data_IF_350141507789
#
_entry.id   IF_350141507789
#
_cell.length_a   1.000
_cell.length_b   1.000
_cell.length_c   1.000
_cell.angle_alpha   90.00
_cell.angle_beta   90.00
_cell.angle_gamma   90.00
#
_symmetry.space_group_name_H-M   'P 1'
#
loop_
_entity.id
_entity.type
_entity.pdbx_description
1 polymer ?
#
# COMPACT_ATOMS: atom_id res chain seq x y z
N UNK A 1 17.71 19.76 -12.85
CA UNK A 1 16.58 18.67 -13.19
C UNK A 1 16.63 16.88 -13.46
N UNK A 2 18.65 16.95 -13.75
CA UNK A 2 18.55 15.13 -13.61
C UNK A 2 18.88 15.00 -11.76
N UNK A 3 18.89 15.40 -11.11
CA UNK A 3 18.29 15.24 -9.61
C UNK A 3 17.28 14.22 -9.16
N UNK A 4 16.44 15.24 -9.68
CA UNK A 4 14.87 15.29 -9.19
C UNK A 4 14.09 13.56 -10.38
N UNK A 5 14.83 13.49 -11.34
CA UNK A 5 14.74 12.27 -12.37
C UNK A 5 15.14 11.22 -11.52
N UNK A 6 16.43 10.99 -11.29
CA UNK A 6 17.45 10.36 -10.71
C UNK A 6 16.74 9.63 -9.31
N UNK A 7 15.95 10.39 -8.18
CA UNK A 7 15.90 10.57 -7.02
C UNK A 7 14.33 9.59 -7.31
N UNK A 8 13.86 10.49 -8.49
CA UNK A 8 12.32 9.37 -8.85
C UNK A 8 12.37 8.13 -8.91
N UNK A 9 13.34 8.13 -9.83
CA UNK A 9 13.74 6.68 -10.62
C UNK A 9 14.26 5.69 -9.74
N UNK A 10 15.21 6.13 -8.41
CA UNK A 10 15.56 5.23 -7.36
C UNK A 10 14.25 5.09 -6.32
N UNK A 11 13.51 5.98 -6.31
CA UNK A 11 12.07 5.54 -5.46
C UNK A 11 11.36 5.22 -6.34
N UNK A 12 10.96 4.83 -7.28
CA UNK A 12 10.17 3.87 -7.52
C UNK A 12 10.80 2.53 -8.46
N UNK A 13 12.13 1.94 -8.00
CA UNK A 13 13.06 0.81 -8.08
C UNK A 13 12.21 0.10 -6.59
N UNK A 14 13.26 0.87 -5.92
CA UNK A 14 12.55 0.36 -4.32
C UNK A 14 11.75 0.16 -3.77
N UNK A 15 10.28 0.72 -4.53
CA UNK A 15 8.86 0.98 -4.01
C UNK A 15 8.47 -0.62 -5.42
N UNK A 16 8.92 -0.90 -6.16
CA UNK A 16 9.03 -1.91 -7.13
C UNK A 16 9.26 -3.41 -6.49
N UNK A 17 10.77 -3.33 -5.37
CA UNK A 17 10.60 -4.06 -5.05
C UNK A 17 10.14 -4.82 -4.03
N UNK A 18 9.72 -3.49 -3.20
CA UNK A 18 8.70 -3.75 -1.86
C UNK A 18 7.61 -4.56 -2.80
N UNK A 19 6.68 -3.98 -3.68
CA UNK A 19 5.15 -4.54 -4.19
C UNK A 19 5.29 -5.86 -4.79
N UNK A 20 6.79 -6.08 -5.36
CA UNK A 20 6.89 -7.65 -5.65
C UNK A 20 6.96 -9.14 -4.92
N UNK A 21 7.76 -8.34 -3.42
CA UNK A 21 8.07 -8.89 -2.03
C UNK A 21 6.41 -9.42 -1.51
N UNK A 22 5.37 -7.92 -1.35
CA UNK A 22 4.11 -8.35 -1.04
C UNK A 22 3.31 -9.02 -1.87
N UNK A 23 3.77 -8.96 -3.15
CA UNK A 23 2.90 -9.85 -3.96
C UNK A 23 2.85 -11.15 -4.21
N UNK A 24 4.37 -11.27 -3.82
CA UNK A 24 4.58 -12.98 -3.45
C UNK A 24 4.06 -13.57 -2.30
N UNK A 25 3.87 -12.40 -1.16
CA UNK A 25 2.93 -12.88 -0.35
C UNK A 25 1.87 -13.07 -0.01
N UNK A 26 0.89 -12.12 -0.93
CA UNK A 26 -0.36 -11.97 -0.64
C UNK A 26 -1.44 -13.05 -1.08
N UNK A 27 -1.19 -14.22 -1.89
CA UNK A 27 -2.11 -15.14 -1.62
C UNK A 27 -2.07 -15.70 -0.53
N UNK A 28 -1.12 -15.92 0.44
CA UNK A 28 -0.89 -16.37 1.78
C UNK A 28 -1.41 -15.63 2.63
N UNK A 29 -1.64 -14.39 2.46
CA UNK A 29 -1.71 -13.24 3.34
C UNK A 29 -3.54 -13.34 3.38
N UNK A 30 -3.72 -13.64 2.40
CA UNK A 30 -5.98 -13.57 1.70
C UNK A 30 -6.24 -15.43 2.56
N UNK A 31 -5.35 -15.79 2.40
CA UNK A 31 -5.61 -17.26 3.37
C UNK A 31 -5.87 -17.54 4.73
N UNK A 32 -4.66 -16.52 5.18
CA UNK A 32 -4.65 -16.42 6.36
C UNK A 32 -5.47 -15.29 7.24
N UNK A 33 -6.12 -14.64 6.63
CA UNK A 33 -7.00 -13.54 6.79
C UNK A 33 -6.64 -12.90 8.35
N UNK A 34 -5.91 -12.67 8.09
CA UNK A 34 -4.58 -11.76 9.52
C UNK A 34 -5.16 -10.38 8.44
N UNK A 35 -5.40 -9.06 9.60
CA UNK A 35 -5.58 -7.82 8.24
C UNK A 35 -4.04 -7.61 8.28
N UNK A 36 -3.30 -7.29 9.09
CA UNK A 36 -1.93 -6.95 9.18
C UNK A 36 -1.03 -8.35 9.16
N UNK A 37 0.13 -8.25 7.76
CA UNK A 37 1.38 -9.03 8.14
C UNK A 37 2.31 -8.00 7.98
N UNK A 38 3.63 -8.77 8.65
CA UNK A 38 5.25 -8.38 8.23
C UNK A 38 5.74 -8.82 7.21
N UNK A 39 5.85 -8.57 6.25
CA UNK A 39 6.99 -8.84 5.08
C UNK A 39 8.11 -8.56 5.16
N UNK A 40 9.40 -9.85 4.92
CA UNK A 40 10.84 -9.33 4.43
C UNK A 40 10.81 -8.92 3.16
N UNK A 41 11.82 -8.37 3.36
CA UNK A 41 11.64 -7.21 2.23
C UNK A 41 13.51 -7.29 1.92
N UNK A 42 13.90 -7.91 0.57
CA UNK A 42 15.67 -7.87 -0.02
C UNK A 42 15.33 -7.35 -0.65
N UNK A 43 16.05 -5.76 -0.53
CA UNK A 43 16.25 -4.58 -1.33
C UNK A 43 17.83 -4.63 -1.95
N UNK A 44 18.03 -3.22 -2.17
CA UNK A 44 19.67 -2.92 -2.58
C UNK A 44 20.37 -2.27 -1.29
N UNK A 45 19.67 -1.77 -0.34
CA UNK A 45 20.20 -1.72 1.16
C UNK A 45 20.01 -2.82 2.25
N UNK A 46 19.94 -3.87 1.82
CA UNK A 46 20.00 -4.92 2.55
C UNK A 46 18.36 -5.47 2.97
N UNK A 47 18.19 -6.35 3.71
CA UNK A 47 16.78 -6.49 4.67
C UNK A 47 16.09 -5.77 5.28
N UNK A 48 15.22 -5.59 4.97
CA UNK A 48 13.92 -5.05 6.03
C UNK A 48 12.65 -5.18 5.87
N UNK A 49 12.02 -4.85 7.19
CA UNK A 49 10.67 -5.46 7.35
C UNK A 49 9.49 -4.13 6.81
N UNK A 50 8.67 -4.87 6.41
CA UNK A 50 7.51 -3.80 6.08
C UNK A 50 6.42 -4.78 6.60
N UNK A 51 4.82 -3.75 6.78
CA UNK A 51 4.10 -3.68 7.16
C UNK A 51 3.02 -4.17 6.12
N UNK A 52 2.14 -5.09 5.99
CA UNK A 52 1.50 -5.14 4.77
C UNK A 52 0.03 -5.39 5.34
N UNK A 53 -0.80 -4.46 4.73
CA UNK A 53 -2.42 -4.19 5.10
C UNK A 53 -2.94 -4.82 3.36
N UNK A 54 -3.78 -5.04 3.05
CA UNK A 54 -4.54 -4.49 1.70
C UNK A 54 -4.68 -3.24 1.70
N UNK A 55 -5.11 -2.44 2.15
CA UNK A 55 -5.26 -1.23 1.90
C UNK A 55 -3.99 -0.41 1.63
N UNK A 56 -2.65 -0.76 2.53
CA UNK A 56 -1.34 -0.61 1.91
C UNK A 56 -0.55 -1.38 0.97
N UNK A 57 -1.39 -2.53 0.22
CA UNK A 57 -0.98 -2.82 -1.25
C UNK A 57 -1.94 -2.24 -2.26
N UNK A 58 -2.61 -1.56 -2.35
CA UNK A 58 -3.67 -1.31 -2.70
C UNK A 58 -2.86 0.55 -2.73
N UNK A 59 -2.44 1.21 -1.78
CA UNK A 59 -1.96 2.51 -1.92
C UNK A 59 -0.01 2.55 -2.55
N UNK A 60 0.43 1.40 -2.11
CA UNK A 60 1.95 0.83 -3.38
C UNK A 60 1.19 0.88 -4.47
N UNK A 61 0.40 -0.10 -4.95
CA UNK A 61 0.08 0.21 -6.48
C UNK A 61 -0.25 1.05 -7.25
N UNK A 62 -1.39 2.08 -6.97
CA UNK A 62 -1.77 3.63 -6.92
C UNK A 62 -0.26 4.41 -6.92
N UNK A 63 0.63 4.28 -5.90
CA UNK A 63 2.02 4.87 -6.06
C UNK A 63 2.95 4.43 -7.52
N UNK A 64 3.16 3.69 -7.54
CA UNK A 64 4.00 2.97 -8.64
C UNK A 64 3.25 3.24 -9.69
N UNK A 65 1.53 3.20 -9.93
CA UNK A 65 1.14 3.59 -11.25
C UNK A 65 1.18 5.17 -11.76
N UNK A 66 1.74 5.83 -11.09
CA UNK A 66 1.70 7.38 -10.70
C UNK A 66 2.66 7.66 -10.98
N UNK A 67 3.62 7.28 -10.32
CA UNK A 67 5.19 7.31 -10.83
C UNK A 67 5.93 6.58 -12.25
N UNK A 68 5.25 5.80 -12.86
CA UNK A 68 5.26 4.52 -14.09
C UNK A 68 5.36 5.51 -15.72
N UNK A 69 4.65 6.57 -15.39
CA UNK A 69 5.08 7.48 -16.39
C UNK A 69 6.72 8.53 -16.58
N UNK A 70 6.79 8.05 -15.60
CA UNK A 70 8.84 8.41 -15.90
C UNK A 70 9.68 7.31 -15.74
N UNK A 71 9.45 5.86 -16.04
CA UNK A 71 10.13 5.12 -15.31
C UNK A 71 10.69 4.13 -17.19
N UNK A 72 11.73 3.14 -17.24
CA UNK A 72 12.23 2.58 -18.37
C UNK A 72 10.91 1.43 -18.43
N UNK A 73 10.80 1.02 -19.87
CA UNK A 73 9.62 0.16 -20.36
C UNK A 73 9.72 -1.06 -19.68
N UNK A 74 11.36 -1.62 -19.18
CA UNK A 74 11.43 -2.97 -18.73
C UNK A 74 10.84 -2.75 -17.00
N UNK A 75 10.98 -1.61 -16.43
CA UNK A 75 10.71 -1.31 -15.34
C UNK A 75 8.92 -1.33 -15.14
N UNK A 76 8.49 -0.84 -16.19
CA UNK A 76 7.03 -0.91 -16.71
C UNK A 76 6.67 -2.33 -16.84
N UNK A 77 7.25 -2.94 -17.45
CA UNK A 77 6.88 -4.29 -17.87
C UNK A 77 7.02 -5.58 -16.46
N UNK A 78 7.96 -5.18 -15.70
CA UNK A 78 7.85 -5.36 -14.99
C UNK A 78 6.32 -5.28 -13.52
N UNK A 79 5.89 -4.05 -13.91
CA UNK A 79 4.98 -3.19 -12.34
C UNK A 79 3.56 -4.13 -13.51
N UNK A 80 3.68 -4.02 -14.50
CA UNK A 80 2.65 -4.85 -15.36
C UNK A 80 2.69 -6.05 -14.92
N UNK A 81 3.39 -7.09 -14.87
CA UNK A 81 3.68 -8.79 -14.26
C UNK A 81 3.09 -8.71 -12.77
N UNK A 82 4.19 -7.61 -11.86
CA UNK A 82 3.32 -8.00 -10.46
C UNK A 82 1.53 -7.15 -10.70
N UNK A 83 1.22 -6.25 -10.99
CA UNK A 83 -0.46 -6.12 -10.92
C UNK A 83 -0.97 -7.43 -11.73
N UNK A 84 -0.62 -8.19 -12.23
CA UNK A 84 -1.49 -9.18 -12.88
C UNK A 84 -1.10 -10.72 -12.22
N UNK A 85 -0.43 -10.68 -11.43
CA UNK A 85 -0.43 -11.72 -10.11
C UNK A 85 -1.42 -11.04 -9.11
N UNK A 86 -0.89 -9.56 -8.91
CA UNK A 86 -2.40 -9.24 -7.70
C UNK A 86 -3.22 -9.47 -8.16
N UNK A 87 -4.01 -9.06 -9.36
CA UNK A 87 -5.32 -9.03 -9.86
C UNK A 87 -5.89 -10.50 -10.13
N UNK A 88 -4.83 -11.73 -10.47
CA UNK A 88 -5.37 -12.64 -10.33
C UNK A 88 -5.66 -13.58 -9.00
N UNK A 89 -5.00 -13.07 -7.92
CA UNK A 89 -5.25 -13.30 -6.50
C UNK A 89 -6.29 -12.89 -5.75
N UNK A 90 -6.57 -11.42 -6.44
CA UNK A 90 -8.23 -10.44 -5.94
C UNK A 90 -9.14 -11.46 -6.12
N UNK A 91 -8.92 -11.95 -7.66
CA UNK A 91 -10.35 -12.50 -8.12
C UNK A 91 -10.57 -13.85 -7.95
N UNK A 92 -9.27 -14.47 -7.49
CA UNK A 92 -9.47 -16.17 -7.19
C UNK A 92 -10.04 -15.61 -5.87
N UNK A 93 -9.51 -14.93 -4.49
CA UNK A 93 -9.69 -14.81 -3.52
C UNK A 93 -11.02 -14.24 -3.38
N UNK A 94 -12.20 -13.45 -4.17
CA UNK A 94 -12.76 -12.42 -3.82
C UNK A 94 -13.24 -11.90 -2.95
N UNK A 95 -14.03 -12.88 -2.21
CA UNK A 95 -14.74 -13.06 -0.90
C UNK A 95 -14.27 -12.72 0.10
N UNK A 96 -12.61 -13.83 0.36
CA UNK A 96 -12.08 -13.41 1.40
C UNK A 96 -11.07 -12.12 1.73
N UNK A 97 -10.48 -11.63 0.50
CA UNK A 97 -9.65 -9.76 0.34
C UNK A 97 -11.08 -9.25 0.53
N UNK A 98 -11.96 -9.46 0.24
CA UNK A 98 -13.32 -8.63 0.38
C UNK A 98 -13.44 -8.43 2.26
N UNK A 99 -14.04 -9.53 2.92
CA UNK A 99 -13.85 -9.52 4.13
C UNK A 99 -12.76 -8.93 4.91
N UNK A 100 -11.61 -9.42 4.71
CA UNK A 100 -10.05 -8.79 5.02
C UNK A 100 -10.14 -7.05 4.62
N UNK A 101 -10.51 -6.75 3.76
CA UNK A 101 -10.79 -5.20 3.68
C UNK A 101 -11.67 -4.53 4.44
N UNK A 102 -12.99 -4.78 4.88
CA UNK A 102 -14.11 -4.63 5.48
C UNK A 102 -13.61 -4.22 6.46
N UNK A 103 -12.69 -5.94 7.60
CA UNK A 103 -11.95 -5.85 8.71
C UNK A 103 -11.01 -4.62 8.87
N UNK A 104 -10.33 -4.22 7.85
CA UNK A 104 -9.07 -3.34 8.25
C UNK A 104 -10.00 -1.93 7.74
N UNK A 105 -10.79 -1.62 7.22
CA UNK A 105 -11.21 -0.20 7.16
C UNK A 105 -12.01 -0.01 8.60
N UNK A 106 -12.84 -1.06 8.85
CA UNK A 106 -13.56 -0.84 10.76
C UNK A 106 -12.20 -0.29 11.41
N UNK A 107 -10.65 -1.09 11.35
CA UNK A 107 -9.98 -1.09 11.92
C UNK A 107 -9.40 0.71 12.13
N UNK A 108 -9.41 1.12 10.30
CA UNK A 108 -8.63 2.09 10.04
C UNK A 108 -9.69 3.41 10.75
N UNK A 109 -11.11 3.14 10.21
CA UNK A 109 -12.17 4.11 10.79
C UNK A 109 -11.62 4.79 12.25
N UNK A 110 -11.75 3.83 12.91
CA UNK A 110 -11.96 3.62 14.51
C UNK A 110 -10.36 4.38 15.47
N UNK A 111 -9.15 3.83 14.18
CA UNK A 111 -8.02 4.95 14.22
C UNK A 111 -8.18 6.01 14.07
N UNK A 112 -8.50 6.70 12.86
CA UNK A 112 -9.08 7.77 12.34
C UNK A 112 -10.19 8.33 13.84
N UNK A 113 -10.91 8.13 13.66
CA UNK A 113 -11.95 8.53 14.82
C UNK A 113 -10.95 9.30 16.31
N UNK A 114 -10.15 7.95 16.87
CA UNK A 114 -9.24 8.41 17.77
C UNK A 114 -8.55 9.64 17.35
N UNK A 115 -7.87 9.37 16.48
CA UNK A 115 -7.16 10.42 16.24
C UNK A 115 -7.85 12.07 15.85
N UNK A 116 -8.74 12.23 15.52
CA UNK A 116 -9.95 13.49 15.58
C UNK A 116 -10.77 13.59 17.30
N UNK A 117 -10.49 12.85 17.97
CA UNK A 117 -10.54 13.16 19.49
C UNK A 117 -9.71 13.43 20.32
N UNK A 118 -8.41 12.90 19.87
CA UNK A 118 -7.09 13.58 20.58
C UNK A 118 -6.81 14.82 19.89
N UNK A 119 -7.02 15.10 19.38
CA UNK A 119 -6.13 16.53 18.78
C UNK A 119 -7.29 17.55 19.07
N UNK A 120 -8.91 17.49 19.56
CA UNK A 120 -9.27 18.13 20.35
C UNK A 120 -9.88 19.70 19.29
N UNK A 121 -10.73 20.16 19.80
CA UNK A 121 -11.37 22.07 19.25
C UNK A 121 -10.25 22.78 19.34
N UNK A 122 -9.50 22.82 20.25
CA UNK A 122 -8.15 23.80 21.06
C UNK A 122 -7.02 23.49 20.22
N UNK A 123 -6.58 22.59 19.71
CA UNK A 123 -5.41 22.52 19.28
C UNK A 123 -4.61 23.73 18.11
N UNK A 124 -3.81 24.36 18.06
CA UNK A 124 -3.36 25.20 17.26
C UNK A 124 -2.18 24.78 16.15
N UNK A 125 -2.04 23.34 16.58
CA UNK A 125 -1.45 22.40 15.57
C UNK A 125 -2.54 21.56 15.20
N UNK A 126 -3.45 22.23 14.28
CA UNK A 126 -4.64 21.52 13.83
C UNK A 126 -4.72 20.57 12.67
N UNK A 127 -2.88 20.11 12.09
CA UNK A 127 -2.56 19.71 10.57
C UNK A 127 -2.34 17.88 10.91
N UNK A 128 -2.79 17.59 9.72
CA UNK A 128 -2.50 16.05 10.21
C UNK A 128 -0.99 15.59 9.72
N UNK A 129 -0.84 14.45 10.77
CA UNK A 129 0.35 14.36 10.39
C UNK A 129 0.92 13.00 9.55
N UNK A 130 1.86 13.06 8.83
CA UNK A 130 1.87 11.85 7.98
C UNK A 130 1.45 10.17 8.05
N UNK A 131 0.69 10.07 8.96
CA UNK A 131 0.42 8.60 9.54
C UNK A 131 -1.18 8.89 9.22
N UNK A 132 -1.47 9.77 9.52
CA UNK A 132 -3.02 10.23 9.57
C UNK A 132 -3.69 10.63 7.57
N UNK A 133 -2.31 10.96 7.28
CA UNK A 133 -2.53 11.36 5.60
C UNK A 133 -2.83 10.13 4.91
N UNK A 134 -1.32 9.00 5.15
CA UNK A 134 -1.61 7.26 5.05
C UNK A 134 -2.65 6.83 5.06
N UNK A 135 -3.22 7.07 6.45
CA UNK A 135 -4.87 6.05 6.85
C UNK A 135 -5.51 6.73 5.76
N UNK A 136 -5.95 7.74 5.99
CA UNK A 136 -7.13 8.70 5.31
C UNK A 136 -6.79 7.91 3.91
N UNK A 137 -5.64 7.98 2.80
CA UNK A 137 -5.68 7.49 1.90
C UNK A 137 -5.66 6.01 1.68
N UNK A 138 -5.15 5.22 2.67
CA UNK A 138 -5.87 4.11 2.58
C UNK A 138 -7.67 3.22 2.73
N UNK A 139 -7.92 4.44 3.79
CA UNK A 139 -9.26 4.19 3.76
C UNK A 139 -10.25 4.57 2.12
N UNK A 140 -9.83 5.76 1.39
CA UNK A 140 -10.21 5.99 0.36
C UNK A 140 -10.01 4.76 -0.74
N UNK A 141 -8.57 4.14 -1.04
CA UNK A 141 -8.74 2.99 -1.39
C UNK A 141 -9.29 2.23 -1.51
N UNK A 142 -9.64 1.46 0.31
CA UNK A 142 -10.26 0.55 0.03
C UNK A 142 -11.81 0.62 -0.12
N UNK A 143 -12.24 1.72 0.29
CA UNK A 143 -13.39 1.77 -0.45
C UNK A 143 -13.84 1.72 -1.77
N UNK A 144 -12.87 2.16 -2.41
CA UNK A 144 -13.11 2.30 -4.11
C UNK A 144 -12.45 1.08 -4.55
N UNK A 145 -11.93 -0.24 -3.60
CA UNK A 145 -12.27 -1.50 -3.96
C UNK A 145 -13.26 -2.11 -3.59
N UNK A 146 -14.36 -2.06 -2.52
CA UNK A 146 -15.23 -2.56 -1.86
C UNK A 146 -16.42 -2.31 -2.92
N UNK A 147 -16.22 -1.26 -3.78
CA UNK A 147 -17.54 -0.83 -4.26
C UNK A 147 -18.50 0.21 -3.47
#
# INVERSE_FOLDING_TARGET
>A
MAATVESSEKGFANELITLQALANEFEDYIIDGQVYRTVLVTGDQGNYRVEMSGGDMLARVETLQRLGTHTTSARQAQLNDILAQIEKSKREFHTRFHELLRRELAARLNTALWADDERGDDNEENERTPAEDHNQRCIALIRQELG
#
